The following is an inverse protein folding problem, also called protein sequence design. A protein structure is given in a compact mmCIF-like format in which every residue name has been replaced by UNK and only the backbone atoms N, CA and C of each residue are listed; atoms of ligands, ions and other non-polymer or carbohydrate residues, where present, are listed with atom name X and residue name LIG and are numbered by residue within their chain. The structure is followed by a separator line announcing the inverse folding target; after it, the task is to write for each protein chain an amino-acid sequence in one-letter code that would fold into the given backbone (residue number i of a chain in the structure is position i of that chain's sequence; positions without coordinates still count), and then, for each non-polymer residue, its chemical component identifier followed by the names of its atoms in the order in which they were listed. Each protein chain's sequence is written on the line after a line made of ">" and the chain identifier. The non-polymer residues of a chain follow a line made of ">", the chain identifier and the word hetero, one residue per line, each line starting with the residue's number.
data_IF_024936176546
#
_entry.id   IF_024936176546
#
_cell.length_a   1.000
_cell.length_b   1.000
_cell.length_c   1.000
_cell.angle_alpha   90.00
_cell.angle_beta   90.00
_cell.angle_gamma   90.00
#
_symmetry.space_group_name_H-M   'P 1'
#
loop_
_entity.id
_entity.type
_entity.pdbx_description
1 polymer ?
#
# COMPACT_ATOMS: atom_id res chain seq x y z
N UNK A 1 4.81 -9.44 8.39
CA UNK A 1 5.38 -9.15 6.50
C UNK A 1 4.74 -8.25 5.53
N UNK A 2 5.69 -7.44 5.06
CA UNK A 2 5.31 -6.91 4.29
C UNK A 2 5.64 -7.43 2.82
N UNK A 3 5.08 -7.54 1.38
CA UNK A 3 4.72 -8.06 0.39
C UNK A 3 5.92 -7.15 -0.66
N UNK A 4 6.54 -8.16 -1.16
CA UNK A 4 7.75 -7.78 -2.35
C UNK A 4 7.69 -8.45 -3.48
N UNK A 5 6.45 -9.17 -3.43
CA UNK A 5 5.61 -10.40 -4.94
C UNK A 5 4.44 -10.03 -5.00
N UNK A 6 4.00 -9.54 -6.08
CA UNK A 6 2.64 -9.58 -6.58
C UNK A 6 2.36 -10.45 -7.46
N UNK A 7 1.40 -10.99 -7.09
CA UNK A 7 1.22 -12.41 -8.35
C UNK A 7 -0.45 -12.02 -9.31
N UNK A 8 -0.60 -11.95 -10.41
CA UNK A 8 -1.58 -11.95 -11.22
C UNK A 8 -2.37 -12.99 -11.27
N UNK A 9 -3.84 -12.75 -12.01
CA UNK A 9 -4.60 -13.86 -11.88
C UNK A 9 -5.80 -13.77 -13.05
N UNK A 10 -6.15 -14.46 -13.97
CA UNK A 10 -7.44 -13.99 -14.37
C UNK A 10 -8.73 -14.48 -13.61
N UNK A 11 -9.52 -13.66 -13.69
CA UNK A 11 -11.02 -13.57 -12.88
C UNK A 11 -12.06 -13.77 -14.18
N UNK A 12 -13.00 -15.02 -13.79
CA UNK A 12 -13.88 -15.09 -14.84
C UNK A 12 -15.37 -14.61 -13.83
N UNK A 13 -15.54 -13.82 -14.67
CA UNK A 13 -16.63 -12.73 -13.99
C UNK A 13 -17.80 -13.53 -13.75
N UNK A 14 -18.20 -14.25 -14.45
CA UNK A 14 -19.81 -15.40 -15.21
C UNK A 14 -19.53 -15.92 -13.48
N UNK A 15 -18.45 -17.08 -13.53
CA UNK A 15 -18.20 -17.89 -12.92
C UNK A 15 -17.84 -17.75 -11.01
N UNK A 16 -17.64 -16.78 -11.33
CA UNK A 16 -17.21 -15.84 -9.76
C UNK A 16 -15.26 -16.87 -9.74
N UNK A 17 -14.69 -17.33 -10.16
CA UNK A 17 -13.48 -17.87 -9.90
C UNK A 17 -12.30 -17.10 -10.32
N UNK A 18 -11.24 -17.70 -9.82
CA UNK A 18 -9.89 -17.10 -10.33
C UNK A 18 -9.45 -18.64 -10.75
N UNK A 19 -8.08 -18.54 -11.76
CA UNK A 19 -7.48 -19.82 -12.25
C UNK A 19 -6.78 -20.12 -11.16
N UNK A 20 -6.10 -21.05 -10.95
CA UNK A 20 -5.30 -22.22 -9.93
C UNK A 20 -4.10 -21.53 -9.22
N UNK A 21 -3.44 -21.33 -10.85
CA UNK A 21 -2.10 -20.29 -10.82
C UNK A 21 -2.07 -19.30 -11.39
N UNK A 22 -1.25 -18.09 -10.82
CA UNK A 22 -1.02 -17.13 -11.03
C UNK A 22 -0.60 -17.03 -12.48
N UNK A 23 -0.86 -16.04 -13.47
CA UNK A 23 -0.58 -15.82 -14.71
C UNK A 23 0.82 -14.86 -15.22
N UNK A 24 0.94 -14.55 -13.87
CA UNK A 24 2.54 -13.78 -13.77
C UNK A 24 2.48 -13.63 -12.36
N UNK A 25 3.89 -13.70 -11.80
CA UNK A 25 4.30 -12.96 -10.68
C UNK A 25 5.55 -11.76 -10.85
N UNK A 26 5.18 -10.73 -10.25
CA UNK A 26 6.06 -9.64 -10.73
C UNK A 26 6.82 -10.04 -9.46
N UNK A 27 8.09 -9.48 -9.49
CA UNK A 27 9.26 -9.15 -8.21
C UNK A 27 9.52 -7.86 -7.75
N UNK A 28 8.96 -7.00 -6.88
CA UNK A 28 9.78 -5.77 -6.65
C UNK A 28 11.10 -5.58 -5.97
N UNK A 29 11.61 -4.62 -5.96
CA UNK A 29 13.20 -3.85 -5.23
C UNK A 29 12.63 -3.95 -4.05
N UNK A 30 11.44 -3.32 -3.73
CA UNK A 30 10.77 -2.52 -2.16
C UNK A 30 9.95 -3.18 -2.23
N UNK A 31 9.58 -2.87 -0.35
CA UNK A 31 7.86 -3.88 -0.41
C UNK A 31 6.98 -2.86 -0.90
N UNK A 32 6.65 -2.87 -1.95
CA UNK A 32 5.25 -2.21 -2.91
C UNK A 32 4.38 -2.88 -3.90
N UNK A 33 4.51 -3.89 -2.96
CA UNK A 33 3.62 -5.09 -4.23
C UNK A 33 2.15 -5.23 -4.07
N UNK A 34 1.69 -4.41 -2.35
CA UNK A 34 0.65 -4.45 -1.85
C UNK A 34 -0.28 -3.45 -2.44
N UNK A 35 -1.82 -4.17 -3.15
CA UNK A 35 -2.63 -2.90 -3.02
C UNK A 35 -2.95 -1.85 -2.50
N UNK A 36 -3.23 -0.62 -3.30
CA UNK A 36 -3.82 0.56 -2.48
C UNK A 36 -5.13 1.00 -2.86
N UNK A 37 -5.50 0.67 -3.72
CA UNK A 37 -7.08 1.22 -4.57
C UNK A 37 -6.97 0.22 -5.68
N UNK A 38 -8.24 0.80 -6.87
CA UNK A 38 -8.65 0.25 -8.31
C UNK A 38 -7.32 0.70 -9.13
N UNK A 39 -7.24 -0.05 -10.08
CA UNK A 39 -6.49 0.93 -11.44
C UNK A 39 -7.59 1.54 -12.10
N UNK A 40 -6.30 2.76 -12.57
CA UNK A 40 -7.25 3.89 -13.25
C UNK A 40 -6.61 4.23 -14.44
N UNK A 41 -7.26 4.96 -15.29
CA UNK A 41 -6.17 5.48 -16.42
C UNK A 41 -6.39 6.94 -16.58
N UNK A 42 -5.24 7.37 -17.02
CA UNK A 42 -5.20 8.53 -17.30
C UNK A 42 -4.98 8.72 -18.33
N UNK A 43 -5.48 9.77 -19.78
CA UNK A 43 -4.47 9.84 -21.19
C UNK A 43 -4.27 8.46 -21.67
N UNK A 44 -5.50 7.61 -21.23
CA UNK A 44 -5.46 6.16 -22.22
C UNK A 44 -4.03 5.55 -21.31
N UNK A 45 -3.55 5.97 -20.00
CA UNK A 45 -2.12 5.12 -19.69
C UNK A 45 -3.08 4.24 -18.59
N UNK A 46 -2.75 3.20 -18.24
CA UNK A 46 -3.20 2.50 -16.66
C UNK A 46 -1.69 2.88 -15.50
N UNK A 47 -2.52 2.97 -14.64
CA UNK A 47 -1.79 3.19 -13.08
C UNK A 47 -2.71 2.25 -11.90
N UNK A 48 -1.82 1.79 -11.16
CA UNK A 48 -1.99 1.31 -9.80
C UNK A 48 -1.47 1.45 -8.73
N UNK A 49 -2.40 2.21 -8.09
CA UNK A 49 -2.04 2.35 -6.29
C UNK A 49 -1.52 1.25 -5.65
N UNK A 50 -0.13 1.34 -5.09
CA UNK A 50 -0.01 0.63 -4.55
C UNK A 50 0.68 0.59 -2.78
N UNK A 51 0.83 0.15 -2.05
CA UNK A 51 1.32 0.50 -0.45
C UNK A 51 2.96 0.70 -0.45
N UNK A 52 3.20 1.78 -0.79
CA UNK A 52 4.51 1.75 0.62
C UNK A 52 4.54 1.24 1.86
N UNK A 53 4.99 -0.35 1.51
CA UNK A 53 5.49 -0.58 3.29
C UNK A 53 6.98 -1.15 3.44
N UNK A 54 7.85 -0.03 2.96
CA UNK A 54 9.18 -0.49 3.23
C UNK A 54 9.30 -0.16 4.72
N UNK A 55 8.85 0.87 5.59
CA UNK A 55 8.80 1.24 6.88
C UNK A 55 8.03 0.61 7.65
N UNK A 56 7.08 0.81 6.81
CA UNK A 56 5.74 0.46 8.07
C UNK A 56 4.52 0.58 7.30
N UNK A 57 3.34 -0.63 7.38
CA UNK A 57 2.12 -0.74 6.62
C UNK A 57 1.67 0.56 6.31
N UNK A 58 1.58 0.29 4.77
CA UNK A 58 0.58 2.34 4.39
C UNK A 58 1.79 2.85 4.67
N UNK A 59 2.65 3.12 5.34
CA UNK A 59 3.68 4.48 5.23
C UNK A 59 3.43 5.52 3.69
N UNK A 60 3.37 4.65 2.96
CA UNK A 60 2.60 5.92 1.56
C UNK A 60 1.92 5.25 0.68
N UNK A 61 1.78 6.14 -0.31
CA UNK A 61 1.22 5.40 -1.48
C UNK A 61 2.38 5.90 -2.32
N UNK A 62 2.85 4.37 -3.43
CA UNK A 62 3.79 4.60 -4.86
C UNK A 62 2.20 3.92 -5.86
N UNK A 63 2.18 5.37 -6.69
CA UNK A 63 1.63 5.07 -8.24
C UNK A 63 2.73 3.87 -9.39
N UNK A 64 2.04 2.81 -9.54
CA UNK A 64 2.62 1.97 -10.95
C UNK A 64 1.74 2.64 -12.25
N UNK A 65 2.89 2.75 -13.25
CA UNK A 65 2.33 2.89 -14.80
C UNK A 65 2.18 1.25 -14.70
N UNK A 66 1.51 0.97 -15.02
CA UNK A 66 1.59 -0.67 -15.92
C UNK A 66 1.28 -0.64 -17.38
N UNK A 67 2.87 -1.14 -18.00
CA UNK A 67 2.52 -1.78 -19.47
C UNK A 67 2.35 -2.72 -20.05
N UNK A 68 1.75 -3.21 -20.94
CA UNK A 68 1.60 -4.00 -21.07
C UNK A 68 2.68 -4.49 -22.70
N UNK A 69 2.99 -5.60 -22.60
CA UNK A 69 4.85 -5.98 -23.63
C UNK A 69 4.03 -7.54 -23.88
N UNK A 70 3.11 -7.72 -24.86
CA UNK A 70 2.46 -9.24 -25.41
C UNK A 70 2.13 -9.25 -24.09
N UNK A 71 2.24 -10.93 -23.81
CA UNK A 71 0.93 -11.38 -22.71
C UNK A 71 1.61 -10.90 -21.33
N UNK A 72 2.50 -10.18 -21.01
CA UNK A 72 3.13 -9.83 -19.85
C UNK A 72 2.48 -8.26 -19.36
N UNK A 73 2.67 -8.14 -18.13
CA UNK A 73 2.48 -6.56 -17.48
C UNK A 73 3.67 -6.43 -16.78
N UNK A 74 4.12 -5.23 -17.19
CA UNK A 74 5.46 -4.70 -16.76
C UNK A 74 4.56 -2.99 -15.97
N UNK A 75 5.53 -2.71 -14.46
CA UNK A 75 4.88 -1.92 -13.50
C UNK A 75 6.15 -1.22 -13.83
N UNK A 76 6.21 0.12 -13.48
CA UNK A 76 7.02 1.26 -13.51
C UNK A 76 6.84 2.35 -12.39
N UNK A 77 7.69 2.50 -11.38
CA UNK A 77 6.86 3.57 -10.14
C UNK A 77 6.78 5.10 -10.76
N UNK A 78 5.95 6.01 -10.72
CA UNK A 78 6.53 7.01 -11.43
C UNK A 78 5.65 8.11 -10.42
N UNK A 79 5.60 7.89 -9.21
CA UNK A 79 5.26 8.57 -7.67
C UNK A 79 4.83 8.02 -6.65
N UNK A 80 5.78 8.81 -6.11
CA UNK A 80 5.55 8.06 -4.51
C UNK A 80 4.47 9.79 -3.74
N UNK A 81 3.88 9.42 -3.18
CA UNK A 81 3.23 10.56 -1.80
C UNK A 81 2.86 9.93 -0.70
N UNK A 82 3.26 10.41 0.69
CA UNK A 82 3.50 10.27 1.49
C UNK A 82 2.59 10.90 2.76
N UNK A 83 1.86 10.80 3.82
CA UNK A 83 1.21 12.08 4.90
C UNK A 83 1.86 13.22 5.22
N UNK A 84 1.22 14.30 4.22
CA UNK A 84 1.49 15.61 4.77
C UNK A 84 0.07 16.13 5.76
N UNK A 85 -0.32 15.08 6.24
CA UNK A 85 -1.78 15.65 7.31
C UNK A 85 -1.07 15.36 8.54
N UNK A 86 -0.80 15.98 9.60
CA UNK A 86 -0.68 16.01 11.04
C UNK A 86 -1.65 15.14 12.01
N UNK A 87 -2.91 15.14 11.41
CA UNK A 87 -3.68 13.34 12.45
C UNK A 87 -3.20 12.49 11.55
N UNK A 88 -3.19 12.43 10.58
CA UNK A 88 -2.53 11.19 10.16
C UNK A 88 -1.19 10.77 9.69
N UNK A 89 -0.34 11.26 10.64
CA UNK A 89 1.06 10.86 10.45
C UNK A 89 1.38 9.72 10.34
N UNK A 90 0.66 8.78 10.37
CA UNK A 90 1.25 7.18 10.27
C UNK A 90 1.43 6.89 8.49
N UNK A 91 0.77 7.19 7.74
CA UNK A 91 0.76 7.64 6.63
C UNK A 91 -0.97 7.54 5.82
N UNK A 92 -1.01 7.27 4.30
CA UNK A 92 -1.70 6.86 3.64
C UNK A 92 -1.55 5.12 2.89
N UNK A 93 -2.87 4.43 2.81
CA UNK A 93 -3.42 3.33 3.18
C UNK A 93 -4.10 2.97 1.65
N UNK A 94 -4.89 3.60 1.17
CA UNK A 94 -5.79 4.09 0.18
C UNK A 94 -5.47 4.69 -0.54
N UNK A 95 -5.49 4.56 -2.17
CA UNK A 95 -6.13 6.00 -2.98
C UNK A 95 -6.93 5.53 -4.35
N UNK A 96 -7.99 6.20 -4.03
CA UNK A 96 -9.43 5.62 -5.18
C UNK A 96 -9.63 6.57 -5.82
N UNK A 97 -10.45 6.43 -7.21
CA UNK A 97 -10.50 7.80 -8.21
C UNK A 97 -12.02 7.36 -8.42
N UNK A 98 -13.48 8.21 -8.16
CA UNK A 98 -14.42 8.07 -8.62
C UNK A 98 -15.51 9.18 -9.03
N UNK A 99 -15.30 9.30 -10.74
CA UNK A 99 -16.24 10.57 -11.01
C UNK A 99 -15.52 11.67 -10.94
N UNK A 100 -14.28 12.01 -10.78
CA UNK A 100 -13.70 13.16 -10.30
C UNK A 100 -13.33 13.05 -9.23
N UNK A 101 -13.82 12.49 -8.08
CA UNK A 101 -13.73 12.68 -6.95
C UNK A 101 -12.60 11.76 -6.32
N UNK A 102 -11.39 12.20 -5.65
CA UNK A 102 -10.25 11.23 -5.34
C UNK A 102 -10.70 11.11 -3.66
N UNK A 103 -10.51 9.87 -3.51
CA UNK A 103 -10.75 9.25 -1.44
C UNK A 103 -9.27 8.65 -1.32
N UNK A 104 -8.72 9.07 -0.55
CA UNK A 104 -7.56 9.14 0.23
C UNK A 104 -8.06 8.99 1.67
N UNK A 105 -7.46 7.46 2.13
CA UNK A 105 -7.67 6.55 3.71
C UNK A 105 -6.40 7.04 3.82
N UNK A 106 -6.29 7.16 5.24
CA UNK A 106 -4.63 7.39 6.06
C UNK A 106 -5.00 7.17 7.49
N UNK A 107 -3.79 6.65 8.22
CA UNK A 107 -4.41 7.02 9.34
C UNK A 107 -3.12 7.39 10.43
N UNK A 108 -3.63 7.89 11.44
CA UNK A 108 -2.95 8.31 12.70
C UNK A 108 -3.32 8.54 14.20
N UNK A 109 -3.07 8.83 15.41
CA UNK A 109 -3.41 8.63 16.37
C UNK A 109 -4.50 9.76 16.62
N UNK A 110 -5.38 9.12 16.74
CA UNK A 110 -6.66 10.45 17.86
C UNK A 110 -6.06 11.22 18.33
N UNK A 111 -5.28 10.68 19.66
CA UNK A 111 -4.46 11.12 20.40
C UNK A 111 -3.14 11.20 20.80
N UNK A 112 -2.84 12.05 19.76
CA UNK A 112 -1.11 11.98 20.07
C UNK A 112 0.11 11.89 21.94
N UNK A 113 -0.22 13.12 22.42
CA UNK A 113 -0.02 12.63 23.58
C UNK A 113 0.01 11.77 24.66
N UNK A 114 -1.44 11.38 24.30
CA UNK A 114 -1.51 9.98 25.41
C UNK A 114 -0.57 8.85 25.04
N UNK A 115 -0.89 8.68 23.52
CA UNK A 115 -0.11 7.76 22.89
C UNK A 115 1.41 7.81 23.26
N UNK A 116 2.01 8.95 22.68
CA UNK A 116 3.35 9.67 23.79
C UNK A 116 3.63 9.12 25.35
N UNK A 117 2.83 9.25 26.25
CA UNK A 117 2.80 9.42 27.55
C UNK A 117 2.98 7.36 27.65
N UNK A 118 1.69 6.92 26.86
CA UNK A 118 1.87 5.48 27.12
C UNK A 118 3.06 4.50 26.51
N UNK A 119 3.54 5.12 25.75
CA UNK A 119 4.75 4.63 24.85
C UNK A 119 6.18 5.22 26.13
N UNK A 120 5.65 5.73 26.68
CA UNK A 120 7.11 6.18 27.37
C UNK A 120 6.83 4.67 28.74
N UNK A 121 5.48 4.94 29.35
CA UNK A 121 5.62 4.05 29.98
C UNK A 121 5.51 2.46 30.26
N UNK A 122 5.42 2.19 28.65
CA UNK A 122 5.66 0.68 28.57
C UNK A 122 7.43 0.41 27.99
N UNK A 123 7.76 1.40 28.03
CA UNK A 123 9.48 1.13 27.25
C UNK A 123 10.00 1.46 28.79
N UNK A 124 9.63 2.29 29.92
CA UNK A 124 10.32 1.75 30.76
C UNK A 124 9.56 0.27 31.57
N UNK A 125 8.45 -0.08 31.65
CA UNK A 125 8.55 -1.55 32.61
C UNK A 125 9.23 -2.32 31.13
N UNK A 126 9.60 -2.31 29.92
CA UNK A 126 10.12 -3.24 29.47
C UNK A 126 11.33 -3.19 29.65
N UNK A 127 12.56 -2.19 30.19
CA UNK A 127 13.70 -2.14 30.64
C UNK A 127 13.85 -3.09 32.18
N UNK A 128 12.45 -2.83 33.27
CA UNK A 128 12.30 -3.44 34.13
C UNK A 128 12.35 -4.62 33.52
N UNK A 129 11.61 -5.44 32.84
CA UNK A 129 11.36 -6.91 32.43
C UNK A 129 12.88 -7.59 32.54
N UNK A 130 13.99 -6.49 31.66
CA UNK A 130 14.80 -7.29 30.90
C UNK A 130 16.29 -6.99 31.91
N UNK A 131 15.91 -6.68 33.14
CA UNK A 131 16.81 -6.79 34.55
C UNK A 131 16.56 -7.57 35.28
N UNK A 132 15.85 -8.78 35.01
CA UNK A 132 15.70 -9.67 35.75
C UNK A 132 16.23 -10.73 35.08
#
# INVERSE_FOLDING_TARGET
>A
MYLKDLYLFNFDYEKMVIDDKPVQKVKFGGKVARNAGEVFVVDGQYYRPAQDCNKNYGNGIVIQRIESVGERFLFSEVKTFFSTNKKMDLGYHTFNMYKGLIVVDGHGHRRKLLFMIYSILVNIKGMWKNKR
#
